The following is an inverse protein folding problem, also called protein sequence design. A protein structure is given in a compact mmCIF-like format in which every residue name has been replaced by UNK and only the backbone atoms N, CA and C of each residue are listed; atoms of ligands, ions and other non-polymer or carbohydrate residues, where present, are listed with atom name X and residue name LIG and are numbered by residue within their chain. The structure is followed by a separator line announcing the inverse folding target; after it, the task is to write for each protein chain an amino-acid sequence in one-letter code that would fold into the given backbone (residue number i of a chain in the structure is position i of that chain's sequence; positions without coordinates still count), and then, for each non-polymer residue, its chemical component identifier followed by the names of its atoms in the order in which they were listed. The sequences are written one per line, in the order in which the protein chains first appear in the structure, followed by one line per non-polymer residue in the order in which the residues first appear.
data_IF_271257189693
#
_entry.id   IF_271257189693
#
_cell.length_a   1.000
_cell.length_b   1.000
_cell.length_c   1.000
_cell.angle_alpha   90.00
_cell.angle_beta   90.00
_cell.angle_gamma   90.00
#
_symmetry.space_group_name_H-M   'P 1'
#
loop_
_entity.id
_entity.type
_entity.pdbx_description
1 polymer ?
#
# COMPACT_ATOMS: atom_id res chain seq x y z
N UNK A 1 -27.09 53.86 -53.32
CA UNK A 1 -27.17 53.25 -54.79
C UNK A 1 -26.79 52.16 -54.95
N UNK A 2 -27.27 51.20 -54.92
CA UNK A 2 -27.79 49.54 -55.98
C UNK A 2 -26.65 49.41 -56.63
N UNK A 3 -26.78 47.56 -56.69
CA UNK A 3 -26.66 46.84 -57.16
C UNK A 3 -25.19 46.56 -57.79
N UNK A 4 -24.82 45.49 -58.26
CA UNK A 4 -25.39 43.92 -58.44
C UNK A 4 -24.08 43.24 -58.94
N UNK A 5 -23.86 41.84 -58.37
CA UNK A 5 -23.48 40.74 -59.20
C UNK A 5 -22.61 40.09 -59.44
N UNK A 6 -21.84 39.13 -59.26
CA UNK A 6 -21.75 38.04 -59.99
C UNK A 6 -20.61 37.75 -60.94
N UNK A 7 -19.41 37.03 -60.86
CA UNK A 7 -19.37 35.62 -61.14
C UNK A 7 -17.54 34.70 -61.25
N UNK A 8 -17.64 33.82 -60.63
CA UNK A 8 -16.52 32.83 -60.70
C UNK A 8 -15.52 32.77 -61.75
N UNK A 9 -14.43 32.26 -61.64
CA UNK A 9 -13.67 31.49 -62.58
C UNK A 9 -11.94 31.41 -60.93
N UNK A 10 -12.08 29.80 -60.76
CA UNK A 10 -10.76 29.93 -60.55
C UNK A 10 -10.00 29.03 -61.29
N UNK A 11 -8.50 29.01 -60.73
CA UNK A 11 -7.78 27.85 -60.77
C UNK A 11 -7.07 27.20 -59.72
N UNK A 12 -7.09 26.11 -59.41
CA UNK A 12 -6.01 25.47 -59.18
C UNK A 12 -3.96 26.81 -59.15
N UNK A 13 -3.87 26.16 -57.84
CA UNK A 13 -2.62 26.33 -57.44
C UNK A 13 -2.37 25.49 -56.06
N UNK A 14 -1.51 24.65 -56.67
CA UNK A 14 -0.95 23.26 -55.90
C UNK A 14 0.12 23.82 -54.97
N UNK A 15 -0.30 23.62 -53.43
CA UNK A 15 0.54 24.19 -52.35
C UNK A 15 0.87 23.24 -51.57
N UNK A 16 1.85 22.43 -51.52
CA UNK A 16 1.78 20.89 -50.55
C UNK A 16 1.38 21.25 -48.99
N UNK A 17 0.87 20.38 -48.31
CA UNK A 17 0.20 20.89 -46.92
C UNK A 17 1.65 20.38 -46.33
N UNK A 18 2.70 20.94 -45.84
CA UNK A 18 3.21 20.32 -44.84
C UNK A 18 2.64 19.66 -43.52
N UNK A 19 2.44 18.35 -43.24
CA UNK A 19 1.73 17.65 -42.16
C UNK A 19 2.89 18.02 -41.08
N UNK A 20 2.21 19.28 -40.30
CA UNK A 20 2.59 18.80 -38.59
C UNK A 20 3.05 17.80 -37.83
N UNK A 21 4.33 16.79 -37.41
CA UNK A 21 4.08 16.09 -36.62
C UNK A 21 3.30 16.07 -35.27
N UNK A 22 2.31 15.02 -35.41
CA UNK A 22 1.52 15.53 -33.85
C UNK A 22 2.30 15.67 -32.90
N UNK A 23 2.11 15.91 -31.47
CA UNK A 23 2.72 15.86 -30.36
C UNK A 23 2.91 14.22 -30.07
N UNK A 24 3.43 13.71 -30.01
CA UNK A 24 3.93 12.40 -29.61
C UNK A 24 3.96 13.02 -28.03
N UNK A 25 3.19 13.06 -27.20
CA UNK A 25 3.28 12.87 -25.77
C UNK A 25 3.29 11.61 -25.38
N UNK A 26 4.47 10.70 -25.14
CA UNK A 26 5.15 9.71 -24.83
C UNK A 26 4.25 9.98 -23.23
N UNK A 27 3.59 9.20 -22.80
CA UNK A 27 2.95 8.51 -21.78
C UNK A 27 4.52 8.48 -20.88
N UNK A 28 4.55 8.66 -19.76
CA UNK A 28 5.35 8.65 -18.48
C UNK A 28 5.80 6.97 -18.88
N UNK A 29 7.18 6.46 -18.80
CA UNK A 29 7.25 5.06 -18.59
C UNK A 29 6.70 4.98 -17.05
N UNK A 30 6.26 3.73 -17.60
CA UNK A 30 5.28 2.96 -16.04
C UNK A 30 6.78 2.08 -15.68
N UNK A 31 7.40 2.98 -15.02
CA UNK A 31 8.27 2.00 -13.43
C UNK A 31 7.47 1.23 -13.11
N UNK A 32 7.67 -0.33 -13.69
CA UNK A 32 6.96 -1.38 -13.31
C UNK A 32 8.13 -1.66 -11.82
N UNK A 33 7.82 -1.72 -10.37
CA UNK A 33 8.13 -2.49 -9.33
C UNK A 33 8.10 -3.55 -9.71
N UNK A 34 9.44 -4.37 -10.05
CA UNK A 34 9.30 -5.77 -10.72
C UNK A 34 9.03 -6.17 -9.14
N UNK A 35 7.46 -6.79 -8.86
CA UNK A 35 7.72 -7.31 -7.44
C UNK A 35 7.38 -9.16 -8.21
N UNK A 36 7.13 -9.25 -10.10
CA UNK A 36 6.39 -10.33 -10.32
C UNK A 36 7.55 -11.07 -11.72
N UNK A 37 9.04 -11.25 -10.97
CA UNK A 37 9.50 -12.03 -11.94
C UNK A 37 10.69 -13.01 -11.44
N UNK A 38 10.25 -13.77 -10.10
CA UNK A 38 11.40 -15.02 -10.16
C UNK A 38 10.77 -15.76 -9.03
N UNK A 39 10.52 -16.98 -9.33
CA UNK A 39 10.41 -18.53 -8.78
C UNK A 39 8.95 -18.79 -9.07
N UNK A 40 8.66 -19.96 -10.34
CA UNK A 40 7.98 -20.93 -10.47
C UNK A 40 9.28 -21.89 -10.97
N UNK A 41 9.52 -22.74 -10.75
CA UNK A 41 9.57 -24.41 -11.30
C UNK A 41 11.11 -24.92 -10.87
N UNK A 42 10.48 -24.94 -9.62
CA UNK A 42 11.63 -26.64 -9.02
C UNK A 42 10.99 -27.89 -8.37
N UNK A 43 10.92 -29.01 -8.48
CA UNK A 43 10.18 -30.03 -8.53
C UNK A 43 10.58 -30.40 -7.33
N UNK A 44 9.67 -31.06 -6.06
CA UNK A 44 9.83 -31.82 -5.39
C UNK A 44 10.29 -33.39 -5.34
N UNK A 45 11.97 -33.85 -5.08
CA UNK A 45 11.74 -35.38 -4.98
C UNK A 45 11.78 -36.03 -3.18
N UNK A 46 10.67 -36.54 -3.22
CA UNK A 46 10.80 -38.00 -2.84
C UNK A 46 10.95 -38.13 -1.53
N UNK A 47 9.82 -38.42 -0.83
CA UNK A 47 10.13 -39.43 0.32
C UNK A 47 10.99 -40.69 0.09
N UNK A 48 11.93 -40.77 1.15
CA UNK A 48 12.80 -41.63 1.37
C UNK A 48 13.13 -42.25 3.08
N UNK A 49 12.78 -43.20 3.10
CA UNK A 49 13.49 -44.48 4.28
C UNK A 49 14.63 -43.81 4.66
N UNK A 50 14.16 -43.83 6.40
CA UNK A 50 15.10 -43.96 7.59
C UNK A 50 15.38 -45.09 7.67
N UNK A 51 16.77 -45.82 7.73
CA UNK A 51 17.27 -46.96 8.77
C UNK A 51 17.73 -46.57 10.25
N UNK A 52 18.23 -46.87 11.05
CA UNK A 52 17.39 -48.34 11.65
C UNK A 52 18.53 -48.20 12.64
N UNK A 53 18.02 -48.45 14.03
CA UNK A 53 19.29 -48.93 15.19
C UNK A 53 20.53 -49.33 15.23
N UNK A 54 21.48 -49.61 15.55
CA UNK A 54 22.35 -50.62 15.62
C UNK A 54 24.11 -50.22 16.48
N UNK A 55 23.89 -49.97 17.42
CA UNK A 55 24.73 -51.28 18.38
C UNK A 55 26.02 -50.46 19.10
N UNK A 56 26.02 -50.62 20.17
CA UNK A 56 27.63 -50.50 21.04
C UNK A 56 28.16 -52.01 21.32
N UNK A 57 29.36 -52.19 21.23
CA UNK A 57 30.01 -52.56 22.43
C UNK A 57 30.81 -51.72 23.18
N UNK A 58 31.15 -51.87 24.30
CA UNK A 58 31.36 -53.07 25.60
C UNK A 58 32.55 -52.79 25.93
N UNK A 59 32.61 -52.58 27.65
CA UNK A 59 33.21 -52.91 28.43
C UNK A 59 34.74 -53.16 28.20
N UNK A 60 35.87 -52.39 28.85
CA UNK A 60 37.20 -52.92 29.13
C UNK A 60 38.05 -51.45 30.29
N UNK A 61 37.48 -51.85 31.28
CA UNK A 61 38.28 -50.85 32.39
C UNK A 61 39.52 -50.85 32.55
N UNK A 62 40.24 -50.25 33.30
CA UNK A 62 41.24 -49.94 34.34
C UNK A 62 41.50 -48.91 35.16
N UNK A 63 41.55 -48.50 36.46
CA UNK A 63 42.21 -47.52 36.91
C UNK A 63 43.89 -47.20 36.84
N UNK A 64 44.26 -46.08 37.63
CA UNK A 64 44.99 -45.33 37.21
C UNK A 64 45.23 -43.45 38.21
N UNK A 65 45.23 -43.70 39.10
CA UNK A 65 45.31 -42.42 40.07
C UNK A 65 46.49 -41.94 39.82
N UNK A 66 46.52 -40.74 39.52
CA UNK A 66 48.06 -39.99 39.42
C UNK A 66 47.67 -38.96 39.64
N UNK A 67 48.77 -38.40 40.50
CA UNK A 67 48.04 -36.68 41.08
C UNK A 67 49.25 -36.08 40.46
N UNK A 68 48.69 -34.45 40.61
CA UNK A 68 49.78 -32.82 40.58
C UNK A 68 50.13 -32.70 39.33
N UNK A 69 50.61 -31.10 38.98
CA UNK A 69 50.42 -30.10 39.38
C UNK A 69 49.43 -29.13 38.49
N UNK A 70 49.41 -27.83 39.57
CA UNK A 70 48.32 -26.80 38.72
C UNK A 70 49.71 -26.43 37.44
N UNK A 71 48.94 -25.88 36.81
CA UNK A 71 48.28 -24.78 35.47
C UNK A 71 47.65 -23.90 34.48
N UNK A 72 47.41 -22.47 35.05
CA UNK A 72 46.80 -21.60 34.34
C UNK A 72 45.90 -21.06 34.91
N UNK A 73 44.94 -19.85 35.70
CA UNK A 73 44.16 -19.34 35.39
C UNK A 73 43.44 -19.26 33.70
N UNK A 74 42.36 -19.73 33.05
CA UNK A 74 41.30 -19.84 32.10
C UNK A 74 41.09 -18.60 32.12
N UNK A 75 41.53 -17.35 31.86
CA UNK A 75 41.36 -16.01 31.15
C UNK A 75 40.01 -16.60 31.04
N UNK A 76 38.74 -15.74 31.29
CA UNK A 76 37.05 -15.99 30.88
C UNK A 76 37.23 -15.63 29.44
N UNK A 77 37.11 -16.66 28.58
CA UNK A 77 36.26 -16.05 27.12
C UNK A 77 35.35 -15.27 27.61
N UNK A 78 35.23 -13.94 27.09
CA UNK A 78 33.83 -13.62 27.34
C UNK A 78 32.48 -14.35 26.91
N UNK A 79 32.10 -14.80 27.68
CA UNK A 79 30.88 -15.21 27.33
C UNK A 79 30.10 -14.04 26.05
N UNK A 80 30.05 -13.96 25.04
CA UNK A 80 29.21 -13.40 24.02
C UNK A 80 27.86 -13.82 24.31
N UNK A 81 27.26 -13.12 25.09
CA UNK A 81 25.84 -13.30 25.37
C UNK A 81 25.05 -13.19 24.24
N UNK A 82 24.98 -13.86 23.35
CA UNK A 82 24.03 -13.80 22.19
C UNK A 82 22.44 -13.21 22.58
N UNK A 83 22.74 -12.34 22.75
CA UNK A 83 21.51 -10.86 23.32
C UNK A 83 20.63 -11.21 21.60
N UNK A 84 19.71 -11.69 21.76
CA UNK A 84 18.49 -11.61 20.62
C UNK A 84 18.13 -9.84 20.68
N UNK A 85 18.93 -9.06 20.69
CA UNK A 85 18.47 -7.14 20.63
C UNK A 85 19.82 -7.12 20.07
N UNK A 86 19.13 -5.78 19.24
CA UNK A 86 19.97 -5.42 18.60
C UNK A 86 19.43 -4.35 18.80
N UNK A 87 20.79 -3.19 19.51
CA UNK A 87 20.75 -1.81 19.74
C UNK A 87 21.22 -0.75 18.81
N UNK A 88 22.25 -1.26 18.14
CA UNK A 88 23.19 -0.68 16.85
C UNK A 88 22.37 -0.93 15.56
N UNK A 89 22.61 -0.33 14.44
CA UNK A 89 22.69 -0.81 13.49
C UNK A 89 23.60 -2.14 12.56
N UNK A 90 24.51 -2.36 13.75
CA UNK A 90 25.78 -3.25 13.14
C UNK A 90 25.35 -4.29 13.67
N UNK A 91 24.51 -4.95 14.65
CA UNK A 91 23.95 -5.99 15.24
C UNK A 91 22.69 -6.40 14.71
N UNK A 92 21.72 -5.88 14.32
CA UNK A 92 20.48 -6.10 13.03
C UNK A 92 21.24 -7.42 12.49
N UNK A 93 21.68 -6.92 11.60
CA UNK A 93 21.45 -8.35 10.84
C UNK A 93 22.30 -9.56 11.45
N UNK A 94 22.89 -9.10 12.00
CA UNK A 94 23.56 -10.48 13.32
C UNK A 94 22.34 -11.22 13.74
N UNK A 95 21.24 -10.56 14.15
CA UNK A 95 20.46 -11.06 15.63
C UNK A 95 19.74 -11.39 14.87
N UNK A 96 18.87 -11.20 13.22
CA UNK A 96 18.38 -11.75 12.78
C UNK A 96 18.59 -12.81 12.30
N UNK A 97 19.71 -13.16 11.85
CA UNK A 97 20.35 -14.25 11.44
C UNK A 97 20.44 -15.13 12.43
N UNK A 98 20.69 -15.32 13.84
CA UNK A 98 20.93 -16.32 14.78
C UNK A 98 19.67 -16.67 15.31
N UNK A 99 18.68 -15.23 15.48
CA UNK A 99 18.09 -15.34 16.58
C UNK A 99 16.59 -15.76 15.98
N UNK A 100 15.75 -16.51 16.51
CA UNK A 100 14.52 -17.53 16.12
C UNK A 100 13.38 -15.74 17.03
N UNK A 101 13.44 -15.44 17.95
CA UNK A 101 12.90 -14.05 17.94
C UNK A 101 13.82 -12.86 18.44
N UNK A 102 13.87 -12.03 17.55
CA UNK A 102 14.48 -10.75 17.59
C UNK A 102 14.26 -9.69 18.27
N UNK A 103 14.93 -8.67 18.84
CA UNK A 103 14.44 -7.28 19.03
C UNK A 103 15.45 -6.28 18.43
N UNK A 104 14.88 -5.44 17.84
CA UNK A 104 14.97 -4.11 17.00
C UNK A 104 14.84 -2.78 18.27
N UNK A 105 15.66 -2.67 18.62
CA UNK A 105 15.15 -1.46 19.85
C UNK A 105 16.48 -0.28 20.14
N UNK A 106 15.49 1.05 19.94
CA UNK A 106 16.10 2.35 19.31
C UNK A 106 17.21 2.60 18.28
N UNK A 107 17.26 1.83 17.32
CA UNK A 107 18.27 1.85 16.39
C UNK A 107 17.70 2.65 15.28
N UNK A 108 19.23 3.34 15.17
CA UNK A 108 18.91 4.36 14.16
C UNK A 108 20.20 3.81 12.99
N UNK A 109 18.73 3.79 11.50
CA UNK A 109 19.49 3.49 10.35
C UNK A 109 20.25 4.70 9.81
N UNK A 110 21.32 4.44 8.88
CA UNK A 110 21.64 5.33 7.99
C UNK A 110 20.73 5.87 7.07
N UNK A 111 21.82 6.75 6.05
CA UNK A 111 20.96 6.64 4.43
C UNK A 111 21.18 6.01 3.87
N UNK A 112 20.23 5.47 3.41
CA UNK A 112 20.31 4.40 1.83
C UNK A 112 19.98 5.20 1.07
N UNK A 113 20.45 6.06 0.21
CA UNK A 113 20.31 6.43 -1.22
C UNK A 113 19.89 4.88 -2.08
N UNK A 114 18.51 5.19 -2.71
CA UNK A 114 18.02 4.09 -3.59
C UNK A 114 18.11 2.26 -3.52
N UNK A 115 18.41 2.03 -2.03
CA UNK A 115 18.40 0.99 -1.50
C UNK A 115 17.45 0.75 -0.58
N UNK A 116 17.16 -0.88 0.00
CA UNK A 116 16.36 -0.91 1.14
C UNK A 116 17.46 -0.81 2.66
N UNK A 117 16.75 -0.24 3.11
CA UNK A 117 17.73 0.40 4.58
C UNK A 117 17.23 -0.74 5.60
N UNK A 118 16.53 -1.27 5.89
CA UNK A 118 16.41 -3.09 6.54
C UNK A 118 15.81 -3.96 5.83
N UNK A 119 16.50 -4.86 5.77
CA UNK A 119 15.49 -6.12 4.38
C UNK A 119 15.73 -7.39 5.49
N UNK A 120 14.06 -7.38 6.23
CA UNK A 120 13.83 -8.49 7.29
C UNK A 120 13.23 -9.54 6.21
N UNK A 121 14.52 -10.48 6.38
CA UNK A 121 14.09 -11.78 5.19
C UNK A 121 13.93 -12.38 6.75
N UNK A 122 13.20 -12.70 7.12
CA UNK A 122 13.03 -14.17 8.23
C UNK A 122 12.38 -15.20 8.04
N UNK A 123 13.58 -16.24 8.62
CA UNK A 123 13.13 -17.71 8.73
C UNK A 123 11.87 -18.16 8.95
N UNK A 124 11.03 -19.77 8.37
CA UNK A 124 9.70 -19.70 8.96
C UNK A 124 9.34 -19.93 10.28
N UNK A 125 8.67 -19.23 10.45
CA UNK A 125 8.02 -19.02 12.34
C UNK A 125 8.89 -18.00 12.91
N UNK A 126 10.10 -17.48 12.26
CA UNK A 126 10.27 -16.57 13.26
C UNK A 126 9.99 -15.54 13.61
N UNK A 127 10.16 -14.48 14.48
CA UNK A 127 9.65 -12.75 14.70
C UNK A 127 10.46 -11.57 14.91
N UNK A 128 10.03 -10.74 14.90
CA UNK A 128 10.88 -9.54 15.10
C UNK A 128 9.92 -8.25 15.87
N UNK A 129 10.55 -7.97 17.07
CA UNK A 129 9.71 -7.01 17.67
C UNK A 129 10.40 -5.67 17.61
N UNK A 130 9.75 -4.56 17.22
CA UNK A 130 10.95 -2.97 17.06
C UNK A 130 10.27 -2.53 18.42
N UNK A 131 11.05 -2.09 18.99
CA UNK A 131 10.78 -1.22 20.43
C UNK A 131 11.67 0.03 20.40
N UNK A 132 10.92 0.99 21.53
CA UNK A 132 12.00 2.47 21.46
C UNK A 132 11.39 2.73 20.36
N UNK A 133 12.57 3.90 19.98
CA UNK A 133 12.38 4.89 18.76
C UNK A 133 13.40 4.74 17.34
N UNK A 134 12.76 4.07 16.56
CA UNK A 134 13.44 3.31 15.38
C UNK A 134 13.99 4.82 14.26
N UNK A 135 14.32 5.05 13.75
CA UNK A 135 14.71 6.32 13.02
C UNK A 135 15.60 5.95 11.55
N UNK A 136 14.93 5.76 10.83
CA UNK A 136 15.75 6.19 9.04
C UNK A 136 16.06 7.46 8.58
N UNK A 137 17.37 7.74 9.10
CA UNK A 137 18.43 8.55 8.84
C UNK A 137 17.83 9.48 6.98
N UNK A 138 17.11 10.76 7.01
CA UNK A 138 16.77 10.98 5.72
C UNK A 138 17.99 11.36 4.82
N UNK A 139 17.78 10.46 3.31
CA UNK A 139 18.29 10.78 2.61
C UNK A 139 18.93 12.40 1.87
N UNK A 140 19.80 13.11 2.21
CA UNK A 140 19.58 14.23 1.55
C UNK A 140 20.43 14.21 -0.08
N UNK A 141 19.30 15.90 -0.11
CA UNK A 141 19.04 16.19 -1.65
C UNK A 141 19.74 15.36 -2.66
N UNK A 142 21.44 15.58 -2.52
CA UNK A 142 21.91 15.21 -3.55
C UNK A 142 21.91 13.89 -3.81
N UNK A 143 21.75 12.54 -2.74
CA UNK A 143 21.36 11.60 -2.66
C UNK A 143 20.21 11.21 -3.57
N UNK A 144 19.08 11.25 -4.18
CA UNK A 144 17.83 11.05 -4.55
C UNK A 144 17.25 11.46 -5.71
N UNK A 145 18.83 11.44 -6.76
CA UNK A 145 18.90 10.97 -8.08
C UNK A 145 19.07 9.37 -8.31
N UNK A 146 19.39 8.55 -7.52
CA UNK A 146 19.69 7.43 -7.39
C UNK A 146 18.53 6.22 -7.72
N UNK A 147 19.01 5.22 -8.69
CA UNK A 147 18.11 4.48 -8.99
C UNK A 147 17.51 3.23 -8.04
N UNK A 148 17.16 2.17 -8.54
CA UNK A 148 17.08 1.05 -7.77
C UNK A 148 15.68 0.96 -6.59
N UNK A 149 14.98 -0.11 -6.18
CA UNK A 149 14.21 -0.40 -5.20
C UNK A 149 14.49 0.43 -3.83
N UNK A 150 13.90 1.75 -3.54
CA UNK A 150 14.13 2.61 -2.45
C UNK A 150 12.72 2.20 -1.75
N UNK A 151 13.38 1.49 -0.39
CA UNK A 151 12.26 1.21 0.43
C UNK A 151 13.02 1.44 1.58
N UNK A 152 12.81 1.72 3.05
CA UNK A 152 12.82 2.12 3.97
C UNK A 152 13.02 0.47 5.17
N UNK A 153 11.83 -0.41 4.58
CA UNK A 153 11.86 -1.71 5.29
C UNK A 153 10.95 -2.45 3.74
N UNK A 154 12.04 -3.59 4.02
CA UNK A 154 11.62 -4.70 3.05
C UNK A 154 11.09 -6.36 4.15
N UNK A 155 9.91 -6.30 4.05
CA UNK A 155 9.62 -7.99 5.00
C UNK A 155 8.90 -9.00 3.85
N UNK A 156 9.81 -10.33 3.77
CA UNK A 156 9.65 -11.47 3.66
C UNK A 156 9.86 -12.48 3.88
N UNK A 157 8.77 -13.76 4.02
CA UNK A 157 8.77 -14.79 5.15
C UNK A 157 7.39 -15.53 5.14
N UNK A 158 7.61 -16.75 5.33
CA UNK A 158 6.46 -17.40 6.09
C UNK A 158 6.19 -17.78 7.33
N UNK A 159 4.92 -17.74 7.82
CA UNK A 159 3.98 -17.60 9.04
C UNK A 159 5.04 -17.08 10.21
N UNK A 160 5.46 -15.70 10.00
CA UNK A 160 6.81 -15.29 10.69
C UNK A 160 5.83 -13.87 11.38
N UNK A 161 6.27 -13.62 12.38
CA UNK A 161 5.62 -11.96 13.33
C UNK A 161 6.61 -11.14 13.34
N UNK A 162 6.30 -10.04 12.67
CA UNK A 162 7.01 -8.31 12.70
C UNK A 162 5.67 -7.93 13.89
N UNK A 163 6.45 -7.13 15.08
CA UNK A 163 5.53 -6.56 16.36
C UNK A 163 6.12 -5.59 16.61
N UNK A 164 5.37 -4.50 17.57
CA UNK A 164 5.93 -3.46 17.64
C UNK A 164 5.38 -3.62 19.48
N UNK A 165 6.48 -3.16 20.06
CA UNK A 165 6.15 -3.37 21.26
C UNK A 165 5.88 -1.73 22.14
N UNK A 166 4.88 -1.88 23.36
CA UNK A 166 4.41 -0.60 24.09
C UNK A 166 5.02 0.23 23.71
N UNK A 167 4.48 2.11 23.61
CA UNK A 167 5.59 2.76 23.17
C UNK A 167 6.58 2.67 21.56
N UNK A 168 6.15 2.07 20.89
CA UNK A 168 7.47 1.69 19.48
C UNK A 168 7.02 3.18 18.45
N UNK A 169 8.21 3.47 18.16
CA UNK A 169 8.05 4.65 16.92
C UNK A 169 8.76 4.08 15.89
N UNK A 170 8.32 3.83 14.99
CA UNK A 170 9.16 3.48 13.68
C UNK A 170 9.18 5.30 12.51
N UNK A 171 9.92 6.21 12.59
CA UNK A 171 10.30 6.79 12.33
C UNK A 171 10.65 7.21 10.62
N UNK A 172 10.29 7.67 9.90
CA UNK A 172 10.51 7.84 8.51
C UNK A 172 11.07 9.32 7.83
N UNK A 173 10.98 10.18 8.46
CA UNK A 173 11.71 11.44 8.42
C UNK A 173 10.90 12.09 7.04
N UNK A 174 9.76 12.14 7.08
CA UNK A 174 9.04 12.64 5.83
C UNK A 174 8.96 13.79 5.76
N UNK A 175 9.12 14.24 7.04
CA UNK A 175 9.27 16.17 7.05
C UNK A 175 10.63 16.36 5.88
N UNK A 176 11.77 15.67 6.15
CA UNK A 176 12.96 16.20 5.05
C UNK A 176 12.82 15.60 3.79
N UNK A 177 11.84 14.81 3.47
CA UNK A 177 11.67 14.74 1.50
C UNK A 177 9.97 15.46 1.25
N UNK A 178 8.93 15.66 2.25
CA UNK A 178 8.47 16.14 1.17
C UNK A 178 7.91 17.81 0.86
N UNK A 179 7.28 17.84 -0.88
CA UNK A 179 7.95 19.02 -1.35
C UNK A 179 6.38 19.81 -1.91
N UNK A 180 4.86 18.96 -1.47
CA UNK A 180 3.82 18.77 -2.05
C UNK A 180 3.24 18.11 -3.20
N UNK A 181 4.50 17.64 -3.80
CA UNK A 181 4.30 17.24 -5.00
C UNK A 181 4.24 15.16 -5.07
N UNK A 182 4.49 14.59 -3.63
CA UNK A 182 4.73 13.48 -3.11
C UNK A 182 5.52 12.14 -4.61
N UNK A 183 4.38 11.35 -5.24
CA UNK A 183 5.34 10.31 -5.90
C UNK A 183 5.15 10.96 -7.57
N UNK A 184 4.38 12.06 -7.82
CA UNK A 184 3.77 12.22 -9.27
C UNK A 184 4.90 13.64 -9.64
N UNK A 185 6.10 13.86 -8.52
CA UNK A 185 7.01 14.74 -8.95
C UNK A 185 7.78 15.27 -7.98
N UNK A 186 8.65 16.04 -7.98
CA UNK A 186 9.69 16.11 -7.11
C UNK A 186 10.93 15.73 -7.09
N UNK A 187 11.37 15.67 -5.57
CA UNK A 187 12.77 14.77 -5.68
C UNK A 187 12.19 13.22 -5.34
N UNK A 188 12.92 12.24 -5.54
CA UNK A 188 12.62 10.53 -5.18
C UNK A 188 12.30 10.73 -3.72
N UNK A 189 11.68 9.57 -3.49
CA UNK A 189 11.25 9.06 -1.96
C UNK A 189 10.70 7.78 -1.71
N UNK A 190 11.71 7.58 -0.90
CA UNK A 190 11.33 5.92 -0.57
C UNK A 190 10.05 5.28 0.01
N UNK A 191 9.50 4.10 -0.50
CA UNK A 191 8.53 4.03 0.06
C UNK A 191 8.31 3.14 1.63
N UNK A 192 7.68 3.61 2.27
CA UNK A 192 8.16 2.94 3.79
C UNK A 192 8.81 1.29 3.96
N UNK A 193 7.17 0.42 3.93
CA UNK A 193 7.09 -0.95 4.31
C UNK A 193 6.92 -1.75 3.19
N UNK A 194 7.49 -2.01 2.27
CA UNK A 194 7.13 -3.79 1.25
C UNK A 194 6.68 -4.78 2.55
N UNK A 195 5.67 -5.85 1.91
CA UNK A 195 5.48 -6.75 2.52
C UNK A 195 5.38 -7.96 1.05
N UNK A 196 6.03 -8.79 1.29
CA UNK A 196 5.62 -10.07 0.53
C UNK A 196 5.46 -11.68 1.76
N UNK A 197 4.74 -11.76 1.86
CA UNK A 197 4.37 -12.55 3.87
C UNK A 197 3.30 -13.58 3.63
N UNK A 198 3.67 -14.82 4.10
CA UNK A 198 2.44 -15.95 3.79
C UNK A 198 2.17 -16.39 4.95
N UNK A 199 0.97 -16.43 5.47
CA UNK A 199 0.62 -16.84 7.20
C UNK A 199 1.10 -16.27 7.86
N UNK A 200 1.33 -15.12 7.83
CA UNK A 200 1.84 -13.73 8.63
C UNK A 200 1.23 -13.38 9.60
N UNK A 201 1.94 -12.64 10.60
CA UNK A 201 1.27 -11.71 11.48
C UNK A 201 1.94 -9.62 11.99
N UNK A 202 1.71 -8.88 11.09
CA UNK A 202 2.32 -8.03 11.04
C UNK A 202 1.19 -6.78 12.51
N UNK A 203 1.99 -6.65 13.54
CA UNK A 203 0.97 -6.14 14.72
C UNK A 203 1.84 -4.89 15.35
N UNK A 204 0.68 -3.81 15.51
CA UNK A 204 1.12 -2.81 16.68
C UNK A 204 2.23 -2.03 16.17
N UNK A 205 2.71 -1.76 15.00
CA UNK A 205 3.42 -1.01 14.39
C UNK A 205 2.81 0.66 14.59
N UNK A 206 3.71 1.26 15.12
CA UNK A 206 3.23 2.81 15.28
C UNK A 206 4.32 3.30 14.20
N UNK A 207 3.92 3.51 12.75
CA UNK A 207 4.81 4.45 12.49
C UNK A 207 4.15 6.23 11.83
N UNK A 208 5.42 6.57 11.86
CA UNK A 208 5.42 8.26 11.65
C UNK A 208 6.16 8.54 10.75
N UNK A 209 5.92 9.63 9.91
CA UNK A 209 6.09 10.48 8.76
C UNK A 209 6.82 9.85 7.63
N UNK A 210 5.84 9.09 7.25
CA UNK A 210 6.20 8.46 5.61
C UNK A 210 6.65 9.49 4.81
N UNK A 211 7.33 9.39 4.08
CA UNK A 211 8.11 9.71 2.79
C UNK A 211 7.11 9.86 1.57
N UNK A 212 6.27 9.11 1.30
CA UNK A 212 5.48 8.85 0.54
C UNK A 212 4.17 7.43 0.86
N UNK A 213 3.93 6.65 0.15
CA UNK A 213 3.57 5.74 0.31
C UNK A 213 3.93 4.54 1.69
N UNK A 214 3.07 4.35 2.46
CA UNK A 214 3.50 3.42 4.23
C UNK A 214 3.27 2.21 3.67
N UNK A 215 2.16 1.26 3.74
CA UNK A 215 2.49 -0.24 3.24
C UNK A 215 2.44 -0.28 2.14
N UNK A 216 3.19 -1.10 1.55
CA UNK A 216 3.29 -1.82 -0.31
C UNK A 216 2.70 -3.22 0.34
N UNK A 217 1.42 -3.54 0.59
CA UNK A 217 1.53 -5.17 0.10
C UNK A 217 1.39 -6.10 -1.11
N UNK A 218 2.02 -7.08 -1.23
CA UNK A 218 2.23 -6.99 -2.48
C UNK A 218 2.39 -8.47 -2.79
N UNK A 219 2.11 -9.87 -3.23
CA UNK A 219 2.06 -11.13 -3.45
C UNK A 219 1.86 -11.71 -1.91
N UNK A 220 1.38 -11.22 -0.87
CA UNK A 220 0.91 -11.50 0.31
C UNK A 220 -0.35 -13.10 0.10
N UNK A 221 0.31 -13.86 1.04
CA UNK A 221 -1.14 -14.63 1.40
C UNK A 221 -1.50 -14.94 2.67
N UNK A 222 -3.21 -15.21 2.91
CA UNK A 222 -3.02 -15.09 4.59
C UNK A 222 -2.48 -14.53 5.56
N UNK A 223 -2.36 -12.91 5.23
CA UNK A 223 -1.70 -12.41 6.27
C UNK A 223 -2.32 -11.30 6.94
N UNK A 224 -2.45 -11.16 8.43
CA UNK A 224 -2.76 -10.08 9.00
C UNK A 224 -1.96 -8.72 9.31
N UNK A 225 -2.21 -7.63 9.43
CA UNK A 225 -1.89 -6.46 9.66
C UNK A 225 -2.78 -5.71 10.54
N UNK A 226 -2.32 -6.12 12.23
CA UNK A 226 -3.68 -5.63 13.13
C UNK A 226 -2.99 -4.30 13.64
N UNK A 227 -3.63 -3.38 14.18
CA UNK A 227 -3.20 -2.31 15.58
C UNK A 227 -2.22 -1.36 14.73
N UNK A 228 -1.85 -1.12 13.31
CA UNK A 228 -0.83 -0.55 13.19
C UNK A 228 -1.97 1.09 13.20
N UNK A 229 -0.73 1.85 13.49
CA UNK A 229 -0.86 3.29 13.64
C UNK A 229 0.34 3.69 12.75
N UNK A 230 -0.36 4.67 11.95
CA UNK A 230 0.21 5.50 10.74
C UNK A 230 -0.09 7.10 11.17
N UNK A 231 0.79 7.95 11.84
CA UNK A 231 0.44 9.37 12.11
C UNK A 231 1.57 10.22 11.07
N UNK A 232 0.77 10.41 9.79
CA UNK A 232 1.60 11.87 9.13
C UNK A 232 1.02 12.82 9.02
N UNK A 233 0.30 13.09 10.27
CA UNK A 233 -0.37 14.62 10.71
C UNK A 233 0.71 15.64 10.51
N UNK A 234 1.83 15.68 10.70
CA UNK A 234 2.88 16.59 10.22
C UNK A 234 3.20 17.08 9.15
N UNK A 235 2.55 16.44 7.70
CA UNK A 235 2.70 16.40 6.50
C UNK A 235 1.41 17.16 6.19
N UNK A 236 0.18 17.08 7.17
CA UNK A 236 -1.08 18.42 6.46
C UNK A 236 -0.61 19.49 6.16
N UNK A 237 -1.41 20.21 5.11
CA UNK A 237 -0.92 21.40 4.52
C UNK A 237 -1.06 22.11 5.51
N UNK A 238 -2.24 22.11 6.39
CA UNK A 238 -2.25 23.47 7.77
C UNK A 238 -1.05 23.60 8.03
N UNK A 239 0.37 22.50 8.17
CA UNK A 239 1.10 22.16 9.37
C UNK A 239 2.15 22.34 8.14
N UNK A 240 2.50 21.96 7.34
CA UNK A 240 3.50 21.67 6.54
C UNK A 240 3.79 22.77 5.54
N UNK A 241 3.24 23.59 4.98
CA UNK A 241 2.41 24.51 3.92
C UNK A 241 2.91 24.38 2.81
N UNK A 242 3.71 24.81 2.00
CA UNK A 242 4.50 24.06 0.92
C UNK A 242 4.98 22.97 0.96
N UNK A 243 5.16 22.34 1.94
CA UNK A 243 6.38 20.60 1.91
C UNK A 243 5.22 20.07 2.93
N UNK A 244 4.00 20.40 2.38
CA UNK A 244 2.93 19.34 2.75
C UNK A 244 3.10 17.97 2.15
N UNK A 245 2.81 16.71 2.74
CA UNK A 245 2.56 15.18 2.31
C UNK A 245 1.85 15.05 1.43
N UNK A 246 2.32 14.11 0.22
CA UNK A 246 1.46 14.15 -0.45
C UNK A 246 1.77 12.51 -1.10
N UNK A 247 0.80 11.94 -1.40
CA UNK A 247 0.83 9.94 -2.31
C UNK A 247 1.25 9.28 -0.73
N UNK A 248 1.09 9.61 0.65
CA UNK A 248 1.57 9.02 1.59
C UNK A 248 0.06 8.20 2.29
N UNK A 249 -0.04 7.12 1.20
CA UNK A 249 -1.35 6.08 1.35
C UNK A 249 -0.85 5.65 2.16
N UNK A 250 -1.81 4.41 3.13
CA UNK A 250 -1.85 4.17 4.39
C UNK A 250 -1.18 2.10 3.98
N UNK A 251 -2.31 1.93 3.48
CA UNK A 251 -2.45 0.35 2.67
C UNK A 251 -2.65 0.55 1.51
N UNK A 252 -1.99 -0.20 0.23
CA UNK A 252 -1.75 -0.31 -0.79
C UNK A 252 -1.39 -1.55 -0.67
N UNK A 253 -2.76 -2.30 -1.50
CA UNK A 253 -2.95 -3.87 -1.78
C UNK A 253 -2.80 -3.74 -3.67
N UNK A 254 -2.03 -5.02 -3.35
CA UNK A 254 -1.86 -5.58 -4.62
C UNK A 254 -1.61 -7.17 -5.35
N UNK A 255 -1.92 -7.81 -6.09
CA UNK A 255 -1.63 -9.32 -6.04
C UNK A 255 -1.62 -10.28 -5.17
N UNK A 256 -2.54 -10.05 -4.44
CA UNK A 256 -2.61 -10.72 -2.68
C UNK A 256 -4.15 -11.70 -2.35
N UNK A 257 -3.61 -12.47 -1.48
CA UNK A 257 -4.65 -13.30 -1.46
C UNK A 257 -5.50 -13.60 0.21
N UNK A 258 -6.32 -12.83 0.51
CA UNK A 258 -7.12 -13.39 2.32
C UNK A 258 -6.10 -12.65 3.16
N UNK A 259 -5.59 -11.32 2.84
CA UNK A 259 -5.14 -10.30 3.51
C UNK A 259 -6.43 -9.77 4.74
N UNK A 260 -5.86 -9.80 5.61
CA UNK A 260 -6.44 -8.84 6.19
C UNK A 260 -5.98 -7.77 7.38
N UNK A 261 -6.86 -6.46 7.47
CA UNK A 261 -6.49 -5.35 8.06
C UNK A 261 -7.20 -5.11 9.00
N UNK A 262 -7.05 -5.16 10.56
CA UNK A 262 -7.56 -4.50 11.32
C UNK A 262 -7.29 -3.82 12.19
N UNK A 263 -8.30 -2.83 12.94
CA UNK A 263 -8.05 -2.66 14.04
C UNK A 263 -7.11 -1.24 13.81
N UNK A 264 -6.75 -0.42 12.72
CA UNK A 264 -5.87 0.41 12.01
C UNK A 264 -6.54 2.02 12.73
N UNK A 265 -5.03 2.46 12.92
CA UNK A 265 -5.49 4.34 13.18
C UNK A 265 -4.60 5.00 11.63
N UNK A 266 -5.21 5.56 10.77
CA UNK A 266 -4.57 6.36 10.18
C UNK A 266 -5.27 7.86 9.82
N UNK A 267 -4.13 9.01 9.79
CA UNK A 267 -3.85 10.09 9.37
C UNK A 267 -3.18 10.38 8.46
N UNK A 268 -3.09 10.59 7.15
CA UNK A 268 -2.70 10.65 6.05
C UNK A 268 -3.25 11.72 4.96
N UNK A 269 -2.64 12.09 3.69
CA UNK A 269 -2.90 12.84 2.87
C UNK A 269 -3.07 12.12 1.57
N UNK A 270 -3.53 10.99 1.55
CA UNK A 270 -3.79 10.13 0.24
C UNK A 270 -4.58 8.73 0.92
N UNK A 271 -4.70 7.95 0.06
CA UNK A 271 -6.01 6.77 0.71
C UNK A 271 -5.45 6.16 1.46
N UNK A 272 -6.50 5.80 2.56
CA UNK A 272 -6.63 4.99 3.45
C UNK A 272 -6.19 3.09 3.62
N UNK A 273 -7.12 2.83 2.62
CA UNK A 273 -6.63 1.85 1.73
C UNK A 273 -6.84 2.02 0.38
N UNK A 274 -5.96 1.22 -0.44
CA UNK A 274 -6.25 1.45 -2.28
C UNK A 274 -5.95 -0.35 -2.60
N UNK A 275 -7.08 -0.67 -2.64
CA UNK A 275 -6.81 -2.47 -3.39
C UNK A 275 -6.77 -2.28 -4.51
N UNK A 276 -5.55 -2.24 -5.08
CA UNK A 276 -5.38 -2.37 -6.75
C UNK A 276 -5.56 -3.60 -7.40
N UNK A 277 -5.15 -4.61 -6.82
CA UNK A 277 -5.45 -5.65 -7.27
C UNK A 277 -5.63 -6.78 -5.56
N UNK A 278 -6.21 -7.83 -6.48
CA UNK A 278 -6.35 -9.11 -5.00
C UNK A 278 -8.01 -9.93 -4.60
N UNK A 279 -7.88 -10.50 -3.92
CA UNK A 279 -8.77 -11.47 -3.50
C UNK A 279 -9.23 -11.46 -1.96
N UNK A 280 -10.35 -11.66 -1.79
CA UNK A 280 -10.63 -12.09 -0.69
C UNK A 280 -9.88 -10.74 0.55
N UNK A 281 -9.94 -9.69 0.14
CA UNK A 281 -9.42 -8.56 1.31
C UNK A 281 -10.19 -8.25 2.38
N UNK A 282 -9.78 -8.02 3.27
CA UNK A 282 -10.62 -7.10 4.46
C UNK A 282 -10.16 -6.02 4.77
N UNK A 283 -10.55 -5.28 5.42
CA UNK A 283 -10.80 -3.98 6.13
C UNK A 283 -11.35 -3.35 7.05
N UNK A 284 -11.12 -4.06 8.52
CA UNK A 284 -12.09 -3.88 9.61
C UNK A 284 -11.75 -3.09 10.88
N UNK A 285 -12.79 -2.56 11.57
CA UNK A 285 -12.52 -1.43 12.51
C UNK A 285 -11.37 -0.75 12.47
N UNK A 286 -11.52 -0.05 11.27
CA UNK A 286 -10.34 0.96 10.99
C UNK A 286 -10.87 2.37 11.08
N UNK A 287 -10.50 3.25 11.70
CA UNK A 287 -10.20 5.03 11.46
C UNK A 287 -9.48 5.86 10.65
N UNK A 288 -9.79 6.24 9.58
CA UNK A 288 -9.12 7.00 8.79
C UNK A 288 -9.37 8.42 8.76
N UNK A 289 -8.43 9.31 8.94
CA UNK A 289 -8.53 10.54 9.13
C UNK A 289 -7.42 11.66 7.76
N UNK A 290 -8.35 12.47 7.20
CA UNK A 290 -7.87 13.95 6.60
C UNK A 290 -7.44 13.23 5.10
N UNK A 291 -6.34 11.69 4.72
CA UNK A 291 -6.34 11.14 3.38
C UNK A 291 -8.02 11.32 2.51
N UNK A 292 -7.56 10.36 1.41
CA UNK A 292 -8.54 10.09 0.38
C UNK A 292 -9.87 9.27 0.78
N UNK A 293 -9.99 8.12 1.64
CA UNK A 293 -11.05 7.37 1.89
C UNK A 293 -10.61 6.20 1.71
N UNK A 294 -11.69 4.73 1.73
CA UNK A 294 -11.38 3.58 1.52
C UNK A 294 -11.65 3.30 0.05
N UNK A 295 -10.71 2.93 -0.69
CA UNK A 295 -10.60 2.71 -2.24
C UNK A 295 -10.35 1.37 -2.57
N UNK A 296 -10.88 1.30 -3.43
CA UNK A 296 -10.94 0.44 -3.94
C UNK A 296 -10.52 0.79 -5.86
N UNK A 297 -9.24 0.00 -5.98
CA UNK A 297 -8.19 1.16 -7.26
C UNK A 297 -7.31 1.81 -6.93
N UNK A 298 -6.48 2.56 -8.36
CA UNK A 298 -7.27 2.35 -9.13
C UNK A 298 -6.85 1.01 -10.01
N UNK A 299 -8.26 0.23 -10.71
CA UNK A 299 -7.87 -0.82 -11.28
C UNK A 299 -7.74 -0.67 -12.65
N UNK A 300 -6.95 -1.60 -13.84
CA UNK A 300 -6.34 -1.38 -14.72
C UNK A 300 -4.86 -0.48 -15.26
N UNK A 301 -4.59 -1.24 -15.82
CA UNK A 301 -3.24 -0.74 -16.74
C UNK A 301 -1.94 -1.38 -15.72
N UNK A 302 -1.83 -2.40 -15.19
CA UNK A 302 -0.80 -2.87 -14.81
C UNK A 302 -0.65 -4.27 -15.30
N UNK A 303 0.59 -4.96 -14.99
CA UNK A 303 1.01 -5.85 -15.72
C UNK A 303 1.00 -6.64 -14.55
N UNK A 304 1.26 -8.09 -15.07
CA UNK A 304 1.08 -9.29 -14.02
C UNK A 304 -0.18 -9.82 -14.06
N UNK A 305 -0.36 -11.53 -14.09
CA UNK A 305 -1.65 -12.23 -13.77
C UNK A 305 -2.54 -11.83 -12.70
N UNK A 306 -3.80 -11.47 -13.06
CA UNK A 306 -4.52 -10.45 -11.72
C UNK A 306 -4.07 -9.55 -11.46
N UNK A 307 -3.34 -8.71 -12.01
CA UNK A 307 -2.65 -7.37 -11.58
C UNK A 307 -3.70 -6.69 -11.61
N UNK A 308 -4.80 -6.82 -12.71
CA UNK A 308 -5.95 -5.75 -12.51
C UNK A 308 -7.73 -6.42 -12.02
N UNK A 309 -7.56 -7.36 -11.01
CA UNK A 309 -8.37 -8.08 -10.40
C UNK A 309 -8.67 -8.10 -9.33
N UNK A 310 -9.87 -7.09 -9.12
CA UNK A 310 -10.03 -7.17 -7.30
C UNK A 310 -11.34 -7.44 -7.47
N UNK A 311 -11.66 -8.89 -5.95
CA UNK A 311 -12.36 -9.82 -6.03
C UNK A 311 -12.75 -9.69 -4.61
N UNK A 312 -14.22 -10.08 -3.97
CA UNK A 312 -14.86 -10.35 -2.74
C UNK A 312 -13.46 -9.41 -1.61
N UNK A 313 -13.81 -8.43 -1.57
CA UNK A 313 -13.13 -7.31 -0.51
C UNK A 313 -14.45 -7.08 0.25
N UNK A 314 -14.45 -7.10 1.64
CA UNK A 314 -15.11 -6.49 2.71
C UNK A 314 -14.45 -5.51 3.45
N UNK A 315 -15.25 -4.02 3.69
CA UNK A 315 -14.53 -2.89 4.33
C UNK A 315 -15.65 -2.91 5.34
N UNK A 316 -15.71 -3.00 6.35
CA UNK A 316 -16.42 -3.08 7.78
C UNK A 316 -16.48 -2.06 8.92
N UNK A 317 -16.98 -1.71 9.37
CA UNK A 317 -16.92 -1.31 10.92
C UNK A 317 -16.11 0.14 10.93
N UNK A 318 -16.03 0.71 9.97
CA UNK A 318 -14.85 2.21 9.61
C UNK A 318 -15.38 3.20 9.89
N UNK A 319 -14.71 4.18 10.45
CA UNK A 319 -14.83 5.42 10.20
C UNK A 319 -13.80 5.93 9.63
N UNK A 320 -14.43 7.42 8.26
CA UNK A 320 -13.55 7.91 7.38
C UNK A 320 -13.76 9.85 7.93
N UNK A 321 -13.30 9.93 8.32
CA UNK A 321 -13.01 11.58 8.67
C UNK A 321 -11.97 12.77 8.00
N UNK A 322 -12.66 13.86 8.16
CA UNK A 322 -12.25 15.03 6.98
C UNK A 322 -11.51 14.45 6.08
N UNK A 323 -12.01 13.81 4.96
CA UNK A 323 -10.99 12.99 4.00
C UNK A 323 -11.69 13.53 2.77
N UNK A 324 -11.24 13.75 1.61
CA UNK A 324 -11.19 14.07 0.45
C UNK A 324 -12.77 12.99 0.10
N UNK A 325 -12.79 11.92 0.40
CA UNK A 325 -13.62 10.22 0.14
C UNK A 325 -14.11 9.89 1.01
N UNK A 326 -15.44 9.07 0.98
CA UNK A 326 -16.03 8.48 1.88
C UNK A 326 -15.53 7.47 1.01
N UNK A 327 -16.59 6.34 0.40
CA UNK A 327 -16.12 5.04 -0.21
C UNK A 327 -15.82 5.57 -1.61
N UNK A 328 -14.87 4.97 -1.88
CA UNK A 328 -14.19 4.90 -3.20
C UNK A 328 -14.23 3.62 -4.23
N UNK A 329 -14.49 3.38 -5.78
CA UNK A 329 -14.06 2.90 -6.24
C UNK A 329 -14.13 3.48 -7.46
N UNK A 330 -12.84 3.40 -7.99
CA UNK A 330 -11.80 3.88 -9.48
C UNK A 330 -11.07 3.12 -9.97
N UNK A 331 -11.33 3.07 -11.25
CA UNK A 331 -11.03 1.92 -12.21
C UNK A 331 -10.25 3.25 -13.71
N UNK A 332 -9.33 2.87 -14.02
CA UNK A 332 -8.24 3.49 -15.12
C UNK A 332 -8.79 3.80 -16.92
N UNK A 333 -9.22 4.49 -17.06
CA UNK A 333 -10.34 4.30 -18.54
C UNK A 333 -9.36 4.06 -19.43
N UNK A 334 -9.83 3.47 -20.68
CA UNK A 334 -8.93 2.45 -21.84
C UNK A 334 -8.80 1.47 -21.48
N UNK A 335 -8.47 1.02 -19.92
CA UNK A 335 -8.24 -0.15 -19.67
C UNK A 335 -8.88 -1.88 -19.50
N UNK A 336 -8.54 -2.82 -19.18
CA UNK A 336 -9.04 -4.42 -19.01
C UNK A 336 -8.55 -4.69 -17.08
N UNK A 337 -10.17 -5.40 -17.16
CA UNK A 337 -9.85 -5.90 -15.56
C UNK A 337 -11.01 -6.22 -15.08
N UNK A 338 -10.96 -6.56 -13.52
CA UNK A 338 -12.76 -6.83 -13.19
C UNK A 338 -12.75 -6.49 -12.20
N UNK A 339 -13.97 -5.50 -11.46
CA UNK A 339 -14.03 -5.68 -10.03
C UNK A 339 -15.20 -6.23 -9.68
N UNK A 340 -15.08 -6.63 -8.44
CA UNK A 340 -16.71 -7.65 -8.26
C UNK A 340 -16.63 -8.36 -6.63
N UNK A 341 -17.90 -8.32 -6.01
CA UNK A 341 -17.88 -8.77 -4.97
C UNK A 341 -17.71 -7.95 -3.91
N UNK A 342 -17.90 -6.94 -3.80
CA UNK A 342 -17.29 -5.68 -2.82
C UNK A 342 -18.33 -5.27 -1.96
N UNK A 343 -17.99 -5.66 -0.44
CA UNK A 343 -18.71 -4.94 0.33
C UNK A 343 -18.21 -3.92 1.15
N UNK A 344 -19.00 -2.75 1.06
CA UNK A 344 -18.48 -1.45 2.92
C UNK A 344 -20.44 -2.29 3.74
N UNK A 345 -19.53 -1.48 4.67
CA UNK A 345 -20.44 -2.11 5.75
C UNK A 345 -20.68 -1.65 6.65
N UNK A 346 -21.67 -0.81 7.42
CA UNK A 346 -21.21 0.15 8.59
C UNK A 346 -19.68 1.04 8.33
N UNK A 347 -20.43 2.28 7.79
CA UNK A 347 -19.16 2.90 7.50
C UNK A 347 -19.93 4.13 7.99
N UNK A 348 -18.98 4.88 8.92
CA UNK A 348 -19.71 6.09 9.50
C UNK A 348 -18.62 6.99 8.60
N UNK A 349 -19.25 8.28 8.18
CA UNK A 349 -18.52 9.16 7.03
C UNK A 349 -18.71 10.84 8.07
N UNK A 350 -17.68 11.56 8.50
CA UNK A 350 -17.46 12.88 8.83
C UNK A 350 -16.67 13.80 8.42
N UNK A 351 -17.46 15.09 7.68
CA UNK A 351 -16.49 16.25 7.50
C UNK A 351 -15.47 16.00 5.82
N UNK A 352 -16.45 14.78 5.35
CA UNK A 352 -16.03 14.82 3.53
C UNK A 352 -16.13 15.80 3.22
N UNK A 353 -14.54 15.75 2.28
CA UNK A 353 -14.89 17.48 1.70
C UNK A 353 -15.52 17.65 0.29
N UNK A 354 -14.82 16.21 -0.37
CA UNK A 354 -15.29 15.89 -2.17
C UNK A 354 -16.59 15.01 -2.09
N UNK A 355 -16.56 14.15 -1.89
CA UNK A 355 -17.76 12.32 -2.36
C UNK A 355 -17.93 11.18 -0.93
N UNK A 356 -18.50 11.65 -0.51
CA UNK A 356 -19.43 10.75 0.78
C UNK A 356 -18.84 9.30 0.04
N UNK A 357 -19.86 8.81 -1.08
CA UNK A 357 -19.57 7.73 -2.17
C UNK A 357 -18.99 8.54 -3.79
N UNK A 358 -18.18 7.77 -4.52
CA UNK A 358 -17.86 7.75 -5.53
C UNK A 358 -17.56 6.82 -6.23
N UNK A 359 -18.23 5.96 -7.52
CA UNK A 359 -18.15 4.97 -8.03
C UNK A 359 -17.87 5.31 -9.53
N UNK A 360 -16.73 5.04 -10.01
CA UNK A 360 -16.02 6.43 -11.47
C UNK A 360 -15.06 5.18 -12.01
N UNK A 361 -15.39 4.94 -13.27
CA UNK A 361 -14.47 4.58 -14.82
C UNK A 361 -13.89 5.40 -15.51
N UNK A 362 -13.72 6.63 -15.29
CA UNK A 362 -13.26 7.54 -15.88
C UNK A 362 -11.80 7.86 -15.54
N UNK A 363 -11.12 7.32 -14.35
CA UNK A 363 -9.78 8.07 -13.70
C UNK A 363 -8.47 7.56 -14.81
N UNK A 364 -7.62 9.09 -14.61
CA UNK A 364 -6.08 8.77 -14.91
C UNK A 364 -5.26 9.37 -13.68
N UNK A 365 -4.35 8.99 -13.81
CA UNK A 365 -3.02 9.55 -12.53
C UNK A 365 -3.69 11.68 -12.21
N UNK A 366 -4.12 11.95 -13.72
CA UNK A 366 -3.90 13.15 -13.75
C UNK A 366 -5.47 13.99 -12.98
N UNK A 367 -6.19 12.85 -12.91
CA UNK A 367 -8.04 13.22 -12.86
C UNK A 367 -8.73 12.53 -13.46
N UNK A 368 -9.59 12.35 -13.05
CA UNK A 368 -11.00 11.75 -13.67
C UNK A 368 -11.28 12.83 -15.31
N UNK A 369 -11.46 11.81 -16.27
CA UNK A 369 -11.72 12.38 -17.51
C UNK A 369 -13.13 13.03 -17.90
N UNK A 370 -13.96 12.31 -17.61
CA UNK A 370 -15.57 12.71 -17.44
C UNK A 370 -15.68 11.83 -18.14
N UNK A 371 -15.52 10.72 -19.42
CA UNK A 371 -15.82 9.56 -20.00
C UNK A 371 -15.66 8.62 -19.47
N UNK A 372 -16.65 8.05 -18.89
CA UNK A 372 -15.78 6.57 -18.26
C UNK A 372 -16.10 5.32 -19.47
N UNK A 373 -15.60 4.22 -19.02
CA UNK A 373 -14.93 3.11 -20.50
C UNK A 373 -15.34 2.07 -19.57
N UNK A 374 -16.00 0.94 -20.02
CA UNK A 374 -16.65 0.07 -19.74
C UNK A 374 -15.41 -1.20 -19.36
N UNK A 375 -13.80 -0.98 -20.20
CA UNK A 375 -13.28 -2.37 -19.79
C UNK A 375 -13.21 -2.71 -18.79
N UNK A 376 -13.18 -2.00 -17.00
CA UNK A 376 -12.94 -3.08 -16.24
C UNK A 376 -14.38 -2.52 -15.27
N UNK A 377 -15.24 -4.23 -15.86
CA UNK A 377 -16.69 -4.14 -15.28
C UNK A 377 -16.60 -4.03 -13.74
N UNK A 378 -17.67 -3.18 -12.96
CA UNK A 378 -18.13 -2.90 -11.85
C UNK A 378 -19.17 -3.64 -11.19
N UNK A 379 -19.19 -4.96 -10.51
CA UNK A 379 -20.31 -5.83 -10.49
C UNK A 379 -20.64 -6.17 -9.18
N UNK A 380 -21.82 -6.45 -8.39
CA UNK A 380 -22.07 -6.77 -7.16
C UNK A 380 -21.64 -6.25 -6.13
N UNK A 381 -21.68 -4.92 -6.11
CA UNK A 381 -21.61 -3.88 -5.00
C UNK A 381 -22.63 -3.72 -3.83
N UNK A 382 -22.16 -3.96 -2.94
CA UNK A 382 -22.99 -4.36 -1.83
C UNK A 382 -22.45 -2.67 -0.82
N UNK A 383 -23.17 -1.52 -0.86
CA UNK A 383 -23.41 -0.62 0.51
C UNK A 383 -24.31 -1.15 1.36
N UNK A 384 -24.17 -1.44 2.77
CA UNK A 384 -24.55 -1.43 3.83
C UNK A 384 -24.41 -0.46 4.93
N UNK A 385 -25.72 0.55 5.48
CA UNK A 385 -25.37 1.07 6.45
C UNK A 385 -24.08 2.30 6.41
N UNK A 386 -23.80 2.73 5.07
CA UNK A 386 -22.98 3.83 4.69
C UNK A 386 -23.60 5.20 5.13
N UNK A 387 -23.23 6.19 6.28
CA UNK A 387 -24.48 7.04 7.00
C UNK A 387 -23.05 8.08 7.40
N UNK A 388 -23.74 9.43 7.22
CA UNK A 388 -22.41 10.44 7.69
C UNK A 388 -22.99 12.08 7.28
N UNK A 389 -21.75 12.35 6.91
CA UNK A 389 -21.92 13.84 6.45
C UNK A 389 -21.14 14.70 5.52
N UNK A 390 -21.15 15.01 4.67
CA UNK A 390 -20.22 15.99 3.91
C UNK A 390 -20.28 16.90 3.76
N UNK A 391 -19.80 18.06 3.74
CA UNK A 391 -19.34 19.15 3.88
C UNK A 391 -19.58 19.81 2.68
N UNK A 392 -20.59 21.30 2.95
CA UNK A 392 -21.62 21.56 1.45
C UNK A 392 -20.44 22.13 0.17
N UNK A 393 -19.54 22.33 0.57
CA UNK A 393 -18.51 22.37 -0.67
C UNK A 393 -18.26 21.38 -1.74
N UNK A 394 -18.33 19.68 -1.17
CA UNK A 394 -18.60 18.35 -1.78
C UNK A 394 -20.28 17.92 -2.13
N UNK A 395 -20.06 16.54 -2.53
CA UNK A 395 -21.63 15.93 -2.80
C UNK A 395 -21.64 14.62 -2.31
N UNK A 396 -22.73 14.18 -2.03
CA UNK A 396 -23.37 12.62 -1.24
C UNK A 396 -22.73 11.78 -1.93
N UNK A 397 -23.47 11.59 -3.60
CA UNK A 397 -23.23 10.49 -4.26
C UNK A 397 -22.52 10.96 -5.52
N UNK A 398 -22.07 10.28 -6.10
CA UNK A 398 -21.45 10.83 -7.58
C UNK A 398 -20.76 9.11 -7.96
N UNK A 399 -21.61 8.81 -9.43
CA UNK A 399 -21.53 7.75 -10.00
C UNK A 399 -21.20 8.05 -11.49
N UNK A 400 -19.97 7.75 -11.61
CA UNK A 400 -19.73 8.08 -13.39
C UNK A 400 -19.49 6.62 -13.97
N UNK A 401 -20.11 5.81 -14.76
CA UNK A 401 -20.21 4.44 -14.91
C UNK A 401 -20.61 3.94 -16.60
N UNK A 402 -20.16 3.24 -17.24
CA UNK A 402 -19.86 2.53 -18.71
C UNK A 402 -20.11 0.98 -18.52
N UNK A 403 -19.96 0.64 -17.52
CA UNK A 403 -20.48 -0.51 -17.67
C UNK A 403 -20.38 -1.23 -15.61
N UNK A 404 -21.26 -1.31 -15.04
CA UNK A 404 -21.87 -1.21 -13.63
C UNK A 404 -23.20 -2.20 -13.62
N UNK A 405 -23.47 -3.18 -13.09
CA UNK A 405 -24.42 -3.68 -12.80
C UNK A 405 -24.54 -4.78 -11.16
N UNK A 406 -25.23 -4.55 -11.23
CA UNK A 406 -25.83 -6.05 -10.17
C UNK A 406 -25.88 -5.02 -8.28
N UNK A 407 -25.66 -3.88 -8.17
CA UNK A 407 -25.68 -3.13 -6.92
C UNK A 407 -26.44 -3.36 -6.14
N UNK A 408 -26.72 -3.52 -4.50
CA UNK A 408 -27.17 -3.53 -3.95
C UNK A 408 -26.91 -1.99 -2.40
N UNK A 409 -27.68 -1.52 -2.18
CA UNK A 409 -27.58 -0.17 -1.75
C UNK A 409 -28.50 0.03 -0.40
N UNK A 410 -28.43 -0.55 0.94
CA UNK A 410 -29.35 -0.77 1.77
C UNK A 410 -28.69 0.22 3.08
N UNK A 411 -29.61 1.02 3.79
CA UNK A 411 -28.86 1.94 5.12
C UNK A 411 -28.44 3.05 4.73
N UNK A 412 -28.38 3.78 3.47
CA UNK A 412 -27.71 5.05 3.04
C UNK A 412 -28.05 6.06 2.98
N UNK A 413 -27.27 6.77 3.68
CA UNK A 413 -27.99 8.25 4.52
C UNK A 413 -26.76 8.65 4.92
N UNK A 414 -26.36 9.98 3.36
CA UNK A 414 -25.14 10.86 3.74
C UNK A 414 -26.29 12.06 3.40
N UNK A 415 -25.67 13.12 4.34
CA UNK A 415 -26.79 14.26 4.33
C UNK A 415 -25.32 16.03 4.16
N UNK A 416 -25.73 16.53 3.94
CA UNK A 416 -24.93 18.04 4.13
C UNK A 416 -23.95 18.22 2.54
N UNK A 417 -23.92 17.57 1.58
CA UNK A 417 -23.32 17.81 0.45
C UNK A 417 -24.35 18.51 -0.02
N UNK A 418 -23.59 19.76 -0.72
CA UNK A 418 -24.03 21.58 -1.05
C UNK A 418 -23.97 20.69 -3.22
N UNK A 419 -23.02 20.17 -3.61
CA UNK A 419 -22.90 19.94 -4.95
C UNK A 419 -23.97 18.92 -5.50
N UNK A 420 -23.58 19.51 -6.68
CA UNK A 420 -24.95 18.49 -7.80
C UNK A 420 -24.70 17.80 -9.19
N UNK A 421 -23.38 17.36 -9.43
CA UNK A 421 -22.65 16.66 -10.59
C UNK A 421 -23.88 16.30 -10.85
N UNK A 422 -24.29 15.62 -11.93
CA UNK A 422 -25.02 14.63 -12.46
C UNK A 422 -24.37 13.12 -12.69
N UNK A 423 -25.02 12.07 -12.30
CA UNK A 423 -24.24 10.94 -12.20
C UNK A 423 -24.61 10.41 -14.19
N UNK A 424 -23.51 9.49 -14.04
CA UNK A 424 -23.54 8.83 -15.72
C UNK A 424 -23.75 7.33 -15.53
N UNK A 425 -24.69 6.10 -16.03
CA UNK A 425 -24.74 5.09 -15.96
C UNK A 425 -24.88 4.41 -14.49
N UNK A 426 -25.38 4.87 -13.82
CA UNK A 426 -25.33 4.48 -12.68
C UNK A 426 -26.84 3.60 -12.08
N UNK A 427 -26.52 2.11 -11.90
CA UNK A 427 -27.95 1.42 -11.84
C UNK A 427 -28.36 1.73 -10.26
N UNK A 428 -29.66 1.33 -10.58
CA UNK A 428 -30.90 1.40 -9.91
C UNK A 428 -30.54 1.38 -8.83
N UNK A 429 -30.31 0.83 -8.38
CA UNK A 429 -29.63 0.63 -6.44
C UNK A 429 -28.91 2.57 -6.24
N UNK A 430 -28.09 2.94 -6.74
CA UNK A 430 -27.71 3.91 -6.79
C UNK A 430 -28.23 5.56 -7.11
N UNK A 431 -28.82 5.36 -8.61
CA UNK A 431 -29.43 6.54 -9.29
C UNK A 431 -30.23 6.79 -8.18
N UNK A 432 -31.29 6.70 -7.45
CA UNK A 432 -32.33 7.45 -6.64
C UNK A 432 -31.25 8.09 -5.48
N UNK A 433 -29.96 8.02 -5.36
CA UNK A 433 -29.02 9.11 -4.70
C UNK A 433 -28.53 10.04 -5.41
N UNK A 434 -28.32 9.96 -6.80
CA UNK A 434 -27.70 11.04 -7.90
C UNK A 434 -28.55 12.07 -7.77
N UNK A 435 -27.70 13.08 -8.24
CA UNK A 435 -28.95 14.20 -8.17
C UNK A 435 -29.35 14.33 -9.96
N UNK A 436 -30.31 14.65 -10.09
CA UNK A 436 -31.09 14.53 -11.62
C UNK A 436 -30.14 15.61 -12.33
N UNK A 437 -29.98 15.03 -13.29
CA UNK A 437 -29.11 15.80 -14.52
C UNK A 437 -30.16 17.35 -14.59
#
# INVERSE_FOLDING_TARGET
MARSWMKLVLPLLCTAVAAAPAPTAAAPEFVVDDITNSYVAQQLPGFGQLPGLGQLPGLGGLAGAGQLPGGAAAGGVPAASSSCTATTHAEVAKVLASCKDAVIDGVKFPPSPGKTALDLKLANGHSVTFKGHIVFQAVPASGRSAGGKWLLIQATGTNVKILGAPGNIIDGQGQEYWDGQGGNGGSKKPKFFGATLHGSLVQGLNIKNSPVHTFSISGCTDTTFDKITIDNSAGDKEKAGAKYGHNTDAFDVGLSKGVTISNAHVRNQDDCLAVNSGTNIKFLNGTCIGGHGLSIGSVGGRSGDGGNIVKNVKIADSKIIDSENGVRIKTNAGTTGEVSDITYTNIELRGITKRGVVMQQDYKNGGPTKTPTGGVPIKRITLNRVTGTVKGSGQNVYVMCAACSDWTWTGVSITGGGKKEPCKGAPSAASKFCSSA
#
